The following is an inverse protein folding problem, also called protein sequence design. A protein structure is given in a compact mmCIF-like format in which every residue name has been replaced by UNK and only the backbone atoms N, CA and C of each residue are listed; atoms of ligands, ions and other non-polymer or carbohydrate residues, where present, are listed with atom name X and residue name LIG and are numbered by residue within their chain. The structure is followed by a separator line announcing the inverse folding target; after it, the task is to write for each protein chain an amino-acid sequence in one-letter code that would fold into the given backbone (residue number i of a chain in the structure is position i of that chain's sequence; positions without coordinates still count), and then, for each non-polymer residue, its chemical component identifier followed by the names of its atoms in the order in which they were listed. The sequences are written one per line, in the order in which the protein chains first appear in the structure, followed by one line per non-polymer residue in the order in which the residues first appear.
data_IF_773863817323
#
_entry.id   IF_773863817323
#
_cell.length_a   1.000
_cell.length_b   1.000
_cell.length_c   1.000
_cell.angle_alpha   90.00
_cell.angle_beta   90.00
_cell.angle_gamma   90.00
#
_symmetry.space_group_name_H-M   'P 1'
#
loop_
_entity.id
_entity.type
_entity.pdbx_description
1 polymer ?
#
# COMPACT_ATOMS: atom_id res chain seq x y z
N UNK A 1 -33.15 11.05 21.91
CA UNK A 1 -32.54 9.99 21.29
C UNK A 1 -31.42 10.73 20.31
N UNK A 2 -29.86 10.61 21.11
CA UNK A 2 -29.37 11.24 20.25
C UNK A 2 -28.57 10.16 19.53
N UNK A 3 -28.32 10.50 18.12
CA UNK A 3 -27.53 10.27 16.61
C UNK A 3 -25.90 9.61 17.51
N UNK A 4 -25.96 8.31 17.55
CA UNK A 4 -24.43 7.76 17.82
C UNK A 4 -24.25 7.15 16.51
N UNK A 5 -23.66 8.62 15.91
CA UNK A 5 -23.26 8.63 14.07
C UNK A 5 -21.78 8.15 14.39
N UNK A 6 -21.47 6.56 14.71
CA UNK A 6 -20.31 6.13 14.94
C UNK A 6 -19.88 6.26 13.16
N UNK A 7 -18.75 6.97 12.97
CA UNK A 7 -18.01 6.70 12.16
C UNK A 7 -17.20 5.74 11.98
N UNK A 8 -18.34 4.81 11.18
CA UNK A 8 -17.71 3.03 11.18
C UNK A 8 -17.46 3.52 9.53
N UNK A 9 -15.98 4.00 9.94
CA UNK A 9 -14.81 4.72 8.51
C UNK A 9 -15.36 3.33 7.93
N UNK A 10 -16.11 3.07 6.82
CA UNK A 10 -15.81 1.49 6.00
C UNK A 10 -14.13 1.30 5.62
N UNK A 11 -13.94 0.53 6.46
CA UNK A 11 -12.35 0.24 6.57
C UNK A 11 -11.77 -0.83 4.88
N UNK A 12 -12.70 -1.10 4.46
CA UNK A 12 -12.94 -1.62 2.56
C UNK A 12 -12.44 -0.47 1.79
N UNK A 13 -13.09 1.02 2.14
CA UNK A 13 -12.49 2.29 1.46
C UNK A 13 -11.70 2.49 1.61
N UNK A 14 -11.00 2.28 2.91
CA UNK A 14 -9.63 2.93 3.66
C UNK A 14 -8.41 1.93 2.74
N UNK A 15 -8.58 1.13 3.41
CA UNK A 15 -7.49 0.29 2.51
C UNK A 15 -7.51 0.06 0.80
N UNK A 16 -8.19 0.04 0.16
CA UNK A 16 -8.29 0.68 -1.36
C UNK A 16 -7.88 1.72 -1.67
N UNK A 17 -8.35 2.94 -1.22
CA UNK A 17 -8.04 4.28 -1.55
C UNK A 17 -6.32 4.27 -1.08
N UNK A 18 -5.81 3.62 0.03
CA UNK A 18 -4.67 3.92 0.44
C UNK A 18 -3.46 3.54 -0.54
N UNK A 19 -4.26 2.41 -1.56
CA UNK A 19 -2.67 1.53 -2.51
C UNK A 19 -3.31 2.46 -3.60
N UNK A 20 -4.50 3.04 -3.72
CA UNK A 20 -5.03 3.91 -5.11
C UNK A 20 -4.12 5.48 -5.06
N UNK A 21 -3.90 5.80 -3.47
CA UNK A 21 -3.39 6.85 -3.42
C UNK A 21 -1.89 6.74 -3.78
N UNK A 22 -1.33 5.62 -2.84
CA UNK A 22 0.31 5.28 -2.26
C UNK A 22 0.80 4.96 -4.06
N UNK A 23 0.28 4.20 -4.71
CA UNK A 23 0.96 3.63 -5.60
C UNK A 23 1.16 4.80 -7.11
N UNK A 24 0.49 5.91 -7.02
CA UNK A 24 0.67 6.98 -8.26
C UNK A 24 1.75 7.60 -6.98
N UNK A 25 1.69 7.95 -5.94
CA UNK A 25 2.77 8.61 -5.30
C UNK A 25 4.10 8.20 -5.60
N UNK A 26 4.32 6.47 -5.58
CA UNK A 26 5.41 6.22 -5.87
C UNK A 26 5.89 6.21 -7.15
N UNK A 27 5.07 5.94 -8.35
CA UNK A 27 5.40 6.48 -9.45
C UNK A 27 5.63 7.62 -9.86
N UNK A 28 5.06 8.68 -8.88
CA UNK A 28 5.44 10.18 -9.38
C UNK A 28 6.74 10.10 -9.31
N UNK A 29 7.31 9.88 -7.83
CA UNK A 29 8.56 9.76 -6.89
C UNK A 29 9.46 9.40 -8.15
N UNK A 30 9.42 8.32 -8.66
CA UNK A 30 10.30 7.59 -9.51
C UNK A 30 10.68 8.17 -10.71
N UNK A 31 9.44 8.97 -11.20
CA UNK A 31 9.55 9.18 -12.70
C UNK A 31 9.25 10.85 -13.29
N UNK A 32 8.77 11.40 -11.82
CA UNK A 32 8.77 13.02 -11.71
C UNK A 32 10.79 13.70 -11.86
N UNK A 33 11.37 13.14 -10.60
CA UNK A 33 12.55 13.95 -10.65
C UNK A 33 13.44 13.25 -11.91
N UNK A 34 13.25 12.75 -12.91
CA UNK A 34 14.31 11.84 -14.02
C UNK A 34 13.75 11.25 -14.32
N UNK A 35 12.79 10.69 -15.65
CA UNK A 35 12.37 10.26 -16.26
C UNK A 35 13.14 9.09 -17.01
N UNK A 36 14.48 10.00 -17.75
CA UNK A 36 15.24 8.65 -18.37
C UNK A 36 16.04 7.84 -17.51
N UNK A 37 16.66 8.45 -16.44
CA UNK A 37 17.20 7.60 -15.56
C UNK A 37 16.32 6.31 -15.37
N UNK A 38 15.29 6.98 -14.66
CA UNK A 38 14.01 5.97 -14.42
C UNK A 38 13.56 4.61 -14.86
N UNK A 39 13.43 5.03 -16.28
CA UNK A 39 13.21 4.22 -17.86
C UNK A 39 14.61 3.48 -18.01
N UNK A 40 15.70 3.88 -17.77
CA UNK A 40 17.21 2.97 -17.83
C UNK A 40 16.98 1.83 -16.70
N UNK A 41 16.70 2.30 -15.17
CA UNK A 41 16.74 1.63 -14.05
C UNK A 41 15.80 0.18 -14.39
N UNK A 42 14.28 0.89 -14.84
CA UNK A 42 13.68 -0.15 -15.01
C UNK A 42 13.81 -1.11 -16.52
N UNK A 43 14.47 -0.71 -17.16
CA UNK A 43 15.29 -1.51 -18.46
C UNK A 43 15.96 -2.48 -17.93
N UNK A 44 16.96 -1.59 -17.45
CA UNK A 44 18.68 -2.99 -16.42
C UNK A 44 17.85 -4.58 -16.17
N UNK A 45 16.97 -4.93 -15.99
CA UNK A 45 16.71 -6.09 -15.76
C UNK A 45 15.13 -6.61 -15.85
N UNK A 46 14.70 -8.06 -15.82
CA UNK A 46 13.58 -8.56 -15.37
C UNK A 46 13.34 -8.15 -13.81
N UNK A 47 14.23 -8.24 -12.44
CA UNK A 47 13.82 -7.70 -11.81
C UNK A 47 13.69 -6.56 -11.40
N UNK A 48 14.35 -5.35 -12.30
CA UNK A 48 14.09 -4.11 -11.67
C UNK A 48 12.54 -3.54 -12.54
N UNK A 49 12.07 -3.78 -13.77
CA UNK A 49 11.03 -3.87 -14.36
C UNK A 49 9.96 -4.76 -13.58
N UNK A 50 9.92 -5.45 -12.98
CA UNK A 50 8.95 -5.81 -12.03
C UNK A 50 8.74 -5.08 -10.77
N UNK A 51 10.00 -4.89 -10.21
CA UNK A 51 9.78 -3.67 -9.46
C UNK A 51 9.40 -2.29 -9.13
N UNK A 52 9.36 -1.82 -10.87
CA UNK A 52 9.75 -0.48 -10.85
C UNK A 52 8.16 -0.41 -11.63
N UNK A 53 7.88 -0.78 -12.41
CA UNK A 53 6.69 -0.69 -13.37
C UNK A 53 5.84 -2.11 -13.18
N UNK A 54 5.67 -3.30 -12.79
CA UNK A 54 4.56 -3.97 -12.90
C UNK A 54 4.10 -4.20 -11.18
N UNK A 55 4.72 -4.59 -10.38
CA UNK A 55 4.62 -4.24 -8.68
C UNK A 55 3.57 -2.84 -8.75
N UNK A 56 3.84 -1.08 -8.96
CA UNK A 56 3.29 -0.01 -8.97
C UNK A 56 2.00 -0.49 -9.72
N UNK A 57 1.56 -0.76 -10.78
CA UNK A 57 0.60 -0.91 -11.54
C UNK A 57 -0.14 -1.94 -10.74
N UNK A 58 0.27 -3.33 -10.52
CA UNK A 58 -0.42 -4.30 -10.09
C UNK A 58 -0.89 -3.37 -8.24
N UNK A 59 -0.23 -2.18 -7.68
CA UNK A 59 -0.98 -1.89 -6.74
C UNK A 59 -1.82 -0.93 -6.76
N UNK A 60 -2.02 0.07 -7.93
CA UNK A 60 -3.33 0.84 -7.98
C UNK A 60 -4.22 -0.62 -8.53
N UNK A 61 -4.12 -1.39 -9.88
CA UNK A 61 -5.06 -2.71 -9.98
C UNK A 61 -5.86 -3.08 -8.52
N UNK A 62 -4.76 -3.61 -7.64
CA UNK A 62 -5.58 -4.30 -6.18
C UNK A 62 -5.98 -3.42 -5.49
N UNK A 63 -5.62 -2.07 -5.63
CA UNK A 63 -6.42 -0.54 -4.64
C UNK A 63 -7.81 -0.40 -5.00
N UNK A 64 -7.97 -0.40 -6.29
CA UNK A 64 -8.93 -0.47 -7.16
C UNK A 64 -10.12 -1.58 -6.92
N UNK A 65 -9.80 -3.25 -6.89
CA UNK A 65 -10.04 -4.31 -6.63
C UNK A 65 -10.78 -3.78 -4.97
N UNK A 66 -9.46 -3.66 -3.90
CA UNK A 66 -9.90 -3.47 -2.73
C UNK A 66 -11.33 -3.38 -2.52
N UNK A 67 -11.04 -1.66 -3.33
CA UNK A 67 -12.15 -0.75 -2.95
C UNK A 67 -13.19 -1.25 -3.54
N UNK A 68 -13.66 -2.42 -4.64
CA UNK A 68 -14.64 -2.41 -5.39
C UNK A 68 -15.03 -3.72 -4.30
N UNK A 69 -14.97 -4.20 -3.17
CA UNK A 69 -15.22 -5.25 -2.34
C UNK A 69 -15.15 -6.46 -2.61
N UNK A 70 -13.94 -6.85 -3.58
CA UNK A 70 -13.39 -8.28 -4.44
C UNK A 70 -12.87 -8.92 -3.27
N UNK A 71 -13.90 -10.27 -3.27
CA UNK A 71 -13.65 -11.52 -1.83
C UNK A 71 -11.95 -11.05 -2.19
N UNK A 72 -11.65 -12.45 -1.30
CA UNK A 72 -10.36 -12.53 -0.76
C UNK A 72 -9.07 -11.24 -1.22
N UNK A 73 -9.27 -9.97 -1.34
CA UNK A 73 -8.58 -8.69 -1.28
C UNK A 73 -7.54 -8.39 -0.15
N UNK A 74 -7.68 -9.19 0.93
CA UNK A 74 -7.04 -9.20 2.09
C UNK A 74 -5.38 -9.41 1.60
N UNK A 75 -5.13 -10.31 1.63
CA UNK A 75 -3.59 -11.19 0.91
C UNK A 75 -3.23 -9.99 0.18
N UNK A 76 -3.41 -9.51 -1.07
CA UNK A 76 -2.57 -8.54 -2.08
C UNK A 76 -2.77 -7.16 -1.32
N UNK A 77 -3.65 -6.66 -0.89
CA UNK A 77 -3.35 -5.60 -0.18
C UNK A 77 -2.44 -5.17 0.70
N UNK A 78 -2.01 -6.50 1.82
CA UNK A 78 -1.09 -7.07 2.73
C UNK A 78 0.01 -6.80 2.14
N UNK A 79 0.44 -7.92 0.84
CA UNK A 79 1.56 -7.69 0.68
C UNK A 79 1.85 -6.24 -0.64
N UNK A 80 0.60 -5.89 -0.93
CA UNK A 80 1.58 -4.17 -1.74
C UNK A 80 1.70 -3.32 -1.18
N UNK A 81 0.33 -3.01 0.68
CA UNK A 81 0.99 -2.05 1.28
C UNK A 81 2.10 -2.85 1.90
N UNK A 82 2.69 -3.95 2.32
CA UNK A 82 4.54 -4.01 3.04
C UNK A 82 5.27 -3.42 1.75
N UNK A 83 5.35 -3.62 0.43
CA UNK A 83 6.07 -2.97 -0.97
C UNK A 83 6.27 -1.59 -0.52
N UNK A 84 4.78 -1.14 -0.31
CA UNK A 84 4.75 0.31 -0.26
C UNK A 84 4.92 1.36 0.91
N UNK A 85 5.30 0.13 2.85
CA UNK A 85 6.06 0.87 3.31
C UNK A 85 7.39 0.41 3.49
N UNK A 86 7.90 -0.13 2.53
CA UNK A 86 9.31 -0.65 2.53
C UNK A 86 9.98 0.43 1.54
N UNK A 87 9.06 0.25 0.34
CA UNK A 87 9.67 1.42 -0.36
C UNK A 87 9.38 2.86 -0.41
N UNK A 88 8.63 3.38 0.89
CA UNK A 88 8.45 4.58 1.61
C UNK A 88 9.78 4.80 2.82
N UNK A 89 9.90 3.75 3.32
CA UNK A 89 11.27 3.93 4.17
C UNK A 89 12.44 4.20 3.26
N UNK A 90 13.01 3.13 2.51
CA UNK A 90 14.29 3.30 1.23
C UNK A 90 14.24 5.15 0.68
N UNK A 91 12.78 5.16 0.61
CA UNK A 91 13.04 6.71 -0.01
C UNK A 91 13.12 7.70 0.92
N UNK A 92 12.79 7.52 2.26
CA UNK A 92 13.15 8.31 3.37
C UNK A 92 14.49 8.81 3.89
N UNK A 93 14.93 7.50 4.11
CA UNK A 93 16.42 6.95 4.17
C UNK A 93 17.23 7.15 2.93
N UNK A 94 16.97 7.13 1.61
CA UNK A 94 17.80 7.28 0.86
C UNK A 94 17.82 8.93 0.49
N UNK A 95 16.90 9.77 0.85
CA UNK A 95 16.54 11.05 0.95
C UNK A 95 18.00 11.84 2.10
N UNK A 96 17.85 11.33 3.52
CA UNK A 96 19.01 11.21 4.31
C UNK A 96 19.99 11.46 3.93
N UNK A 97 20.33 10.00 3.29
CA UNK A 97 21.72 9.67 2.88
C UNK A 97 22.54 10.25 1.87
N UNK A 98 21.49 11.08 1.00
CA UNK A 98 21.96 11.79 -0.11
C UNK A 98 22.26 13.09 0.06
N UNK A 99 22.18 13.31 1.41
CA UNK A 99 22.90 14.95 1.78
C UNK A 99 22.31 16.15 2.16
N UNK A 100 21.58 16.30 0.38
CA UNK A 100 20.52 17.01 -0.20
C UNK A 100 19.36 16.37 0.61
N UNK A 101 18.75 16.80 1.37
CA UNK A 101 17.46 16.37 1.73
C UNK A 101 16.21 17.52 1.34
N UNK A 102 15.40 16.90 -0.17
CA UNK A 102 14.55 17.71 -0.89
C UNK A 102 13.23 17.18 0.20
N UNK A 103 12.60 18.29 0.94
CA UNK A 103 11.84 17.68 1.47
C UNK A 103 10.71 17.30 0.85
N UNK A 104 10.39 17.15 -0.52
CA UNK A 104 9.21 16.63 -1.39
C UNK A 104 9.63 14.97 -1.00
N UNK A 105 10.53 13.98 -1.10
CA UNK A 105 10.76 13.00 -0.92
C UNK A 105 10.79 12.72 0.63
N UNK A 106 11.02 13.78 1.66
CA UNK A 106 11.32 12.81 2.89
C UNK A 106 9.55 12.65 3.29
N UNK A 107 8.66 13.92 3.03
CA UNK A 107 7.31 14.03 3.48
C UNK A 107 6.95 12.93 2.30
N UNK A 108 7.25 12.44 0.68
CA UNK A 108 6.49 11.60 0.36
C UNK A 108 6.64 10.19 0.92
N UNK A 109 7.93 10.45 1.15
CA UNK A 109 8.40 8.91 2.08
C UNK A 109 8.21 8.38 3.35
N UNK A 110 7.34 9.52 4.08
CA UNK A 110 6.33 9.65 5.07
C UNK A 110 4.92 9.33 4.91
N UNK A 111 4.96 9.77 3.95
CA UNK A 111 2.90 9.76 3.28
C UNK A 111 3.20 7.88 2.94
N UNK A 112 3.88 7.54 2.54
CA UNK A 112 4.42 6.25 1.61
C UNK A 112 3.43 5.38 3.27
N UNK A 113 4.85 5.35 3.85
CA UNK A 113 4.46 4.36 5.29
C UNK A 113 3.27 4.76 5.82
N UNK A 114 2.62 5.97 6.20
CA UNK A 114 1.65 5.86 6.56
C UNK A 114 0.30 5.49 5.92
N UNK A 115 0.15 5.23 4.80
CA UNK A 115 -0.74 4.51 3.75
C UNK A 115 -0.44 2.81 3.96
N UNK A 116 0.77 2.61 3.90
CA UNK A 116 1.54 1.24 4.33
C UNK A 116 0.60 0.78 5.37
N UNK A 117 0.63 1.58 6.37
CA UNK A 117 0.00 0.92 7.55
C UNK A 117 -1.41 0.83 7.77
N UNK A 118 -2.02 1.75 7.53
CA UNK A 118 -3.63 1.71 6.95
C UNK A 118 -3.92 0.57 6.15
N UNK A 119 -2.86 0.40 5.62
CA UNK A 119 -3.11 -0.99 4.25
C UNK A 119 -3.02 -2.07 5.03
N UNK A 120 -1.91 -2.57 5.53
CA UNK A 120 -1.53 -3.49 6.35
C UNK A 120 -2.78 -3.70 7.73
N UNK A 121 -3.00 -2.59 8.59
CA UNK A 121 -3.72 -2.81 9.81
C UNK A 121 -5.03 -3.17 9.07
N UNK A 122 -6.00 -2.64 8.25
CA UNK A 122 -7.00 -3.13 7.60
C UNK A 122 -7.32 -4.45 7.11
N UNK A 123 -6.24 -5.07 6.19
CA UNK A 123 -5.96 -6.38 5.57
C UNK A 123 -5.90 -7.09 6.97
N UNK A 124 -5.54 -6.99 8.03
CA UNK A 124 -4.85 -7.76 9.25
C UNK A 124 -6.32 -7.87 10.28
N UNK A 125 -7.15 -6.86 10.19
CA UNK A 125 -8.45 -7.01 10.66
C UNK A 125 -9.32 -7.90 9.94
N UNK A 126 -9.30 -7.41 8.59
CA UNK A 126 -10.04 -8.83 7.43
C UNK A 126 -9.51 -9.96 7.54
N UNK A 127 -8.32 -10.79 7.73
CA UNK A 127 -7.79 -11.62 7.73
C UNK A 127 -8.66 -12.24 9.40
N UNK A 128 -8.75 -11.81 10.10
CA UNK A 128 -8.93 -12.14 11.65
C UNK A 128 -10.51 -12.24 11.44
N UNK A 129 -11.30 -10.99 11.27
CA UNK A 129 -12.87 -11.34 10.62
C UNK A 129 -12.87 -12.63 10.13
N UNK A 130 -12.32 -12.93 8.66
CA UNK A 130 -12.43 -14.28 8.15
C UNK A 130 -11.99 -15.55 8.92
N UNK A 131 -11.16 -15.36 10.12
CA UNK A 131 -10.67 -16.64 10.63
C UNK A 131 -11.93 -16.92 11.42
N UNK A 132 -12.25 -15.73 12.50
CA UNK A 132 -13.21 -16.37 13.36
C UNK A 132 -14.68 -16.87 12.87
N UNK A 133 -14.95 -16.33 11.79
CA UNK A 133 -15.96 -17.38 10.92
C UNK A 133 -15.69 -18.71 10.49
N UNK A 134 -14.51 -19.25 10.50
CA UNK A 134 -14.35 -20.34 10.08
C UNK A 134 -13.78 -21.79 11.62
N UNK A 135 -14.22 -21.13 12.31
CA UNK A 135 -13.93 -21.95 13.63
C UNK A 135 -15.61 -22.71 13.60
N UNK A 136 -15.56 -24.18 13.23
CA UNK A 136 -16.41 -24.19 13.57
C UNK A 136 -16.96 -24.69 15.36
N UNK A 137 -17.89 -24.61 15.73
CA UNK A 137 -18.03 -24.37 17.33
C UNK A 137 -17.78 -26.28 17.91
N UNK A 138 -16.69 -26.73 18.25
CA UNK A 138 -15.94 -28.09 18.73
C UNK A 138 -16.97 -28.58 19.13
N UNK A 139 -17.62 -30.02 18.83
CA UNK A 139 -18.54 -30.35 19.68
C UNK A 139 -17.98 -30.53 21.15
N UNK A 140 -18.95 -29.37 21.91
CA UNK A 140 -18.53 -30.23 23.20
C UNK A 140 -19.17 -31.74 23.77
N UNK A 141 -18.08 -32.20 23.99
CA UNK A 141 -18.16 -34.05 24.08
C UNK A 141 -18.13 -34.06 25.92
#
# INVERSE_FOLDING_TARGET
MLFEHTTEIDRRDASGAALVGGFPVVIGALYAPNPTVAVDAATAGPRAAASLVVLPVLGVATGIYAAASGPYSGVPVFCLGSYLGVFGISLAFGALAAGAVPPALLAAGVVLVGLAVVAITSSLLRLVESATVYLPERPRG
#
